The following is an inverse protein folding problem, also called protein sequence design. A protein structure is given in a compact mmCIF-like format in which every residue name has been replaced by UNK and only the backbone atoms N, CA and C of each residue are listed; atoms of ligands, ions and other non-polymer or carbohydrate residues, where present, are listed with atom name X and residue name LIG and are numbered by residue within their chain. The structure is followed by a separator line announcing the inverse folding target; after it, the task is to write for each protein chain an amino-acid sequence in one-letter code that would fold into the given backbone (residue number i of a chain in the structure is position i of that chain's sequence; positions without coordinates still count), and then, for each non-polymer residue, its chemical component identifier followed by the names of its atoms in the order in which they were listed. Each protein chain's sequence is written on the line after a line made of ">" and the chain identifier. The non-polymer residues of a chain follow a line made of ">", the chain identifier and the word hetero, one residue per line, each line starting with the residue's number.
data_IF_798449509568
#
_entry.id   IF_798449509568
#
_cell.length_a   1.000
_cell.length_b   1.000
_cell.length_c   1.000
_cell.angle_alpha   90.00
_cell.angle_beta   90.00
_cell.angle_gamma   90.00
#
_symmetry.space_group_name_H-M   'P 1'
#
loop_
_entity.id
_entity.type
_entity.pdbx_description
1 polymer ?
#
# COMPACT_ATOMS: atom_id res chain seq x y z
N UNK A 1 7.10 -3.09 17.68
CA UNK A 1 8.10 -2.40 16.26
C UNK A 1 8.37 -3.16 16.03
N UNK A 2 8.98 -2.32 14.44
CA UNK A 2 9.42 -2.85 13.30
C UNK A 2 11.13 -3.43 13.25
N UNK A 3 11.34 -2.90 14.72
CA UNK A 3 13.30 -3.04 14.47
C UNK A 3 13.53 -4.86 14.35
N UNK A 4 12.34 -6.09 14.96
CA UNK A 4 12.70 -7.14 14.98
C UNK A 4 12.60 -7.62 13.58
N UNK A 5 13.18 -8.86 12.70
CA UNK A 5 12.67 -9.33 11.57
C UNK A 5 11.73 -10.68 12.16
N UNK A 6 10.94 -10.27 10.47
CA UNK A 6 9.10 -10.82 10.35
C UNK A 6 8.38 -9.75 10.42
N UNK A 7 9.03 -8.50 11.28
CA UNK A 7 7.83 -7.57 11.06
C UNK A 7 8.35 -6.76 9.94
N UNK A 8 7.43 -5.54 9.54
CA UNK A 8 7.46 -4.77 8.21
C UNK A 8 6.28 -3.61 8.85
N UNK A 9 7.32 -2.52 8.66
CA UNK A 9 6.07 -1.13 8.97
C UNK A 9 5.28 -1.27 7.63
N UNK A 10 3.63 -0.58 7.31
CA UNK A 10 3.29 -0.53 6.43
C UNK A 10 2.60 1.07 6.38
N UNK A 11 3.37 2.46 5.96
CA UNK A 11 3.06 3.42 5.83
C UNK A 11 2.03 3.79 5.28
N UNK A 12 1.41 4.01 5.40
CA UNK A 12 0.01 4.53 4.13
C UNK A 12 -0.15 6.06 3.70
N UNK A 13 -0.34 6.24 2.62
CA UNK A 13 -0.26 8.22 2.48
C UNK A 13 -0.73 8.19 0.68
N UNK A 14 0.02 9.25 -0.18
CA UNK A 14 -0.26 9.34 -1.35
C UNK A 14 0.09 7.91 -1.87
N UNK A 15 1.39 7.61 -1.82
CA UNK A 15 1.93 6.45 -1.62
C UNK A 15 1.82 6.01 -0.50
N UNK A 16 2.39 4.22 -0.59
CA UNK A 16 2.80 3.50 0.22
C UNK A 16 3.67 2.91 0.30
N UNK A 17 4.75 3.12 1.40
CA UNK A 17 6.11 2.48 1.99
C UNK A 17 5.88 1.66 2.27
N UNK A 18 6.59 0.31 2.17
CA UNK A 18 6.90 -0.74 3.36
C UNK A 18 8.08 -0.59 3.38
N UNK A 19 8.36 -1.16 5.06
CA UNK A 19 10.10 -0.93 5.21
C UNK A 19 10.50 -2.34 6.30
N UNK A 20 11.06 -3.11 6.26
CA UNK A 20 11.73 -3.70 7.45
C UNK A 20 12.49 -3.95 7.85
N UNK A 21 13.15 -5.16 8.70
CA UNK A 21 14.79 -5.61 8.51
C UNK A 21 15.01 -7.13 8.62
N UNK A 22 15.73 -7.08 8.05
CA UNK A 22 16.15 -8.95 7.61
C UNK A 22 17.76 -9.26 8.11
N UNK A 23 18.20 -10.59 8.75
CA UNK A 23 19.10 -10.37 9.53
C UNK A 23 20.25 -10.96 8.59
N UNK A 24 19.54 -11.43 7.24
CA UNK A 24 20.52 -11.71 5.60
C UNK A 24 20.35 -10.95 4.55
N UNK A 25 21.24 -10.76 4.09
CA UNK A 25 21.05 -10.16 2.66
C UNK A 25 19.96 -10.55 1.98
N UNK A 26 18.83 -9.34 1.54
CA UNK A 26 17.98 -9.92 0.77
C UNK A 26 18.24 -9.59 -0.59
N UNK A 27 17.65 -9.66 -1.77
CA UNK A 27 18.20 -8.77 -3.22
C UNK A 27 16.99 -9.62 -4.23
N UNK A 28 16.29 -8.78 -5.01
CA UNK A 28 15.85 -9.01 -6.02
C UNK A 28 15.24 -8.35 -6.95
N UNK A 29 15.01 -8.53 -8.25
CA UNK A 29 14.01 -7.71 -8.85
C UNK A 29 13.19 -6.59 -8.60
N UNK A 30 13.39 -5.50 -9.10
CA UNK A 30 11.75 -4.63 -8.15
C UNK A 30 12.19 -4.23 -7.23
N UNK A 31 13.01 -4.42 -6.51
CA UNK A 31 13.55 -3.73 -5.21
C UNK A 31 15.11 -3.16 -5.27
N UNK A 32 15.48 -2.39 -4.76
CA UNK A 32 17.83 -1.73 -4.41
C UNK A 32 18.18 -3.17 -3.54
N UNK A 33 17.36 -3.82 -3.27
CA UNK A 33 18.28 -4.51 -1.93
C UNK A 33 18.38 -4.21 -0.73
N UNK A 34 18.55 -5.06 0.11
CA UNK A 34 18.55 -4.70 1.64
C UNK A 34 20.03 -3.93 1.71
N UNK A 35 19.97 -2.57 2.50
CA UNK A 35 20.77 -1.67 2.76
C UNK A 35 21.55 -2.10 4.15
N UNK A 36 22.42 -2.33 4.85
CA UNK A 36 23.08 -2.93 5.72
C UNK A 36 23.14 -1.74 6.81
N UNK A 37 23.09 -1.65 7.85
CA UNK A 37 23.55 -0.93 9.60
C UNK A 37 22.71 0.24 8.91
N UNK A 38 21.79 0.99 7.90
CA UNK A 38 20.89 1.67 7.64
C UNK A 38 19.98 1.91 8.86
N UNK A 39 19.16 1.15 9.45
CA UNK A 39 18.42 1.32 10.84
C UNK A 39 18.84 0.79 12.23
N UNK A 40 19.40 -0.59 12.00
CA UNK A 40 19.44 -1.67 13.16
C UNK A 40 21.10 -2.21 12.49
N UNK A 41 21.70 -1.97 13.76
CA UNK A 41 23.26 -1.82 13.39
C UNK A 41 23.24 -3.91 12.76
N UNK A 42 23.92 -4.50 11.95
CA UNK A 42 24.26 -5.76 11.82
C UNK A 42 22.92 -5.97 10.83
N UNK A 43 21.72 -5.35 10.41
CA UNK A 43 21.33 -5.81 9.86
C UNK A 43 20.69 -5.25 8.54
N UNK A 44 19.97 -5.52 7.43
CA UNK A 44 19.55 -5.42 6.17
C UNK A 44 18.16 -4.84 5.96
N UNK A 45 18.11 -3.56 6.06
CA UNK A 45 17.13 -2.76 5.36
C UNK A 45 16.17 -3.24 4.99
N UNK A 46 15.01 -3.49 4.55
CA UNK A 46 14.63 -3.81 2.99
C UNK A 46 13.49 -2.92 3.30
N UNK A 47 13.08 -2.22 1.67
CA UNK A 47 12.08 -1.04 1.34
C UNK A 47 11.48 -1.68 -0.08
N UNK A 48 10.01 -1.92 -0.04
CA UNK A 48 9.77 -1.37 -1.33
C UNK A 48 8.40 -0.41 -1.26
N UNK A 49 7.85 -0.23 -2.28
CA UNK A 49 7.05 0.62 -2.39
C UNK A 49 5.54 0.37 -3.26
N UNK A 50 4.45 0.89 -3.36
CA UNK A 50 3.62 1.82 -3.83
C UNK A 50 3.57 3.37 -4.39
N UNK A 51 3.40 3.70 -5.70
CA UNK A 51 3.94 5.19 -5.75
C UNK A 51 2.37 6.04 -5.71
N UNK A 52 1.38 4.82 -6.30
CA UNK A 52 0.19 5.43 -6.31
C UNK A 52 -0.94 4.95 -5.35
N UNK A 53 -1.04 5.27 -4.43
CA UNK A 53 -2.08 4.70 -3.64
C UNK A 53 -3.27 5.57 -3.21
N UNK A 54 -3.05 6.37 -1.91
CA UNK A 54 -4.01 7.16 -1.71
C UNK A 54 -4.14 8.32 -2.48
N UNK A 55 -3.31 8.74 -3.71
CA UNK A 55 -3.48 9.30 -4.49
C UNK A 55 -4.27 9.39 -5.53
N UNK A 56 -4.83 7.83 -6.62
CA UNK A 56 -5.18 7.34 -6.99
C UNK A 56 -6.68 7.46 -6.11
N UNK A 57 -7.01 7.43 -5.44
CA UNK A 57 -8.32 7.81 -4.27
C UNK A 57 -8.54 8.93 -4.58
N UNK A 58 -7.59 10.04 -4.15
CA UNK A 58 -7.82 11.48 -4.28
C UNK A 58 -8.08 11.89 -5.95
N UNK A 59 -7.51 11.36 -6.88
CA UNK A 59 -7.85 11.67 -7.81
C UNK A 59 -9.20 11.13 -8.28
N UNK A 60 -9.67 10.04 -7.76
CA UNK A 60 -10.90 9.44 -8.28
C UNK A 60 -11.92 10.38 -7.65
N UNK A 61 -11.93 10.65 -6.44
CA UNK A 61 -12.73 11.50 -5.42
C UNK A 61 -12.61 12.72 -6.31
N UNK A 62 -11.58 13.28 -6.73
CA UNK A 62 -11.75 14.80 -6.98
C UNK A 62 -12.58 15.05 -8.41
N UNK A 63 -12.48 13.55 -9.41
CA UNK A 63 -12.84 13.75 -10.77
C UNK A 63 -14.04 13.45 -11.03
N UNK A 64 -14.08 11.97 -10.01
CA UNK A 64 -15.74 11.39 -10.27
C UNK A 64 -17.00 11.49 -9.00
N UNK A 65 -16.49 12.11 -7.97
CA UNK A 65 -17.46 12.87 -7.08
C UNK A 65 -17.36 13.70 -6.60
N UNK A 66 -17.50 14.56 -7.26
CA UNK A 66 -17.53 16.24 -6.51
C UNK A 66 -18.99 16.66 -5.99
N UNK A 67 -20.22 16.00 -6.14
CA UNK A 67 -20.91 15.94 -5.40
C UNK A 67 -21.17 15.71 -3.95
N UNK A 68 -19.98 14.13 -3.37
CA UNK A 68 -19.76 13.85 -2.50
C UNK A 68 -19.17 14.80 -1.61
N UNK A 69 -18.21 15.19 -2.79
CA UNK A 69 -17.13 16.16 -1.94
C UNK A 69 -17.47 17.27 -1.32
N UNK A 70 -18.84 17.84 -2.17
CA UNK A 70 -20.10 18.89 -1.83
C UNK A 70 -20.70 18.66 -0.70
N UNK A 71 -21.29 17.51 -0.49
CA UNK A 71 -22.43 16.72 -0.14
C UNK A 71 -21.25 16.74 1.52
N UNK A 72 -20.06 16.11 1.99
CA UNK A 72 -19.38 15.73 2.94
C UNK A 72 -18.76 17.24 3.66
N UNK A 73 -18.90 18.02 2.70
CA UNK A 73 -18.62 19.83 2.70
C UNK A 73 -19.61 20.41 3.89
N UNK A 74 -21.15 20.33 3.62
CA UNK A 74 -22.65 20.67 4.12
C UNK A 74 -23.24 20.16 4.95
N UNK A 75 -22.27 18.52 5.83
CA UNK A 75 -22.19 17.92 6.25
C UNK A 75 -21.64 17.50 7.53
N UNK A 76 -20.25 17.93 7.27
CA UNK A 76 -19.39 18.12 8.36
C UNK A 76 -18.66 16.45 8.22
N UNK A 77 -19.19 15.74 7.15
CA UNK A 77 -18.82 14.77 7.44
C UNK A 77 -17.39 13.96 6.23
N UNK A 78 -16.98 13.25 6.25
CA UNK A 78 -15.44 12.65 5.20
C UNK A 78 -16.29 12.22 4.51
N UNK A 79 -15.34 12.69 3.00
CA UNK A 79 -15.90 12.41 1.84
C UNK A 79 -15.49 10.58 1.71
N UNK A 80 -14.57 10.02 2.08
CA UNK A 80 -14.15 8.98 1.72
C UNK A 80 -15.21 7.90 2.95
N UNK A 81 -15.67 8.81 4.14
CA UNK A 81 -17.06 8.15 5.26
C UNK A 81 -17.66 7.73 4.48
N UNK A 82 -18.53 8.55 3.44
CA UNK A 82 -19.77 8.19 2.57
C UNK A 82 -19.28 7.38 1.51
N UNK A 83 -18.53 7.43 0.95
CA UNK A 83 -17.67 6.35 -0.18
C UNK A 83 -17.40 4.72 0.49
N UNK A 84 -17.22 4.59 1.50
CA UNK A 84 -16.91 3.26 2.57
C UNK A 84 -18.27 3.08 2.62
N UNK A 85 -19.57 3.98 3.20
CA UNK A 85 -20.53 3.57 3.66
C UNK A 85 -21.59 3.10 2.14
N UNK A 86 -21.24 3.51 1.29
CA UNK A 86 -22.11 3.13 -0.09
C UNK A 86 -21.31 1.92 -0.47
N UNK A 87 -19.90 2.18 -0.34
CA UNK A 87 -19.49 0.63 -1.11
C UNK A 87 -19.17 -0.65 -0.48
N UNK A 88 -20.00 -0.31 0.74
CA UNK A 88 -20.15 -1.75 2.29
C UNK A 88 -20.47 -2.78 1.37
N UNK A 89 -21.59 -2.96 0.46
CA UNK A 89 -22.29 -4.19 0.29
C UNK A 89 -21.48 -4.65 -1.29
N UNK A 90 -20.89 -3.98 -2.08
CA UNK A 90 -20.16 -4.41 -3.29
C UNK A 90 -19.01 -5.49 -3.00
N UNK A 91 -19.18 -6.60 -3.59
CA UNK A 91 -18.70 -7.98 -3.26
C UNK A 91 -17.06 -7.91 -3.49
N UNK A 92 -16.53 -8.85 -2.94
CA UNK A 92 -15.26 -9.09 -3.09
C UNK A 92 -14.70 -9.23 -4.65
N UNK A 93 -13.61 -8.62 -5.34
CA UNK A 93 -13.47 -8.86 -6.63
C UNK A 93 -14.39 -7.32 -7.72
N UNK A 94 -15.63 -6.59 -6.92
CA UNK A 94 -15.95 -5.46 -7.37
C UNK A 94 -16.59 -6.08 -8.75
N UNK A 95 -17.24 -7.57 -8.63
CA UNK A 95 -17.96 -7.80 -9.80
C UNK A 95 -17.27 -7.63 -11.38
N UNK A 96 -15.68 -8.49 -11.19
CA UNK A 96 -14.92 -8.89 -12.28
C UNK A 96 -14.23 -7.12 -12.63
N UNK A 97 -14.19 -6.32 -12.06
CA UNK A 97 -13.52 -4.68 -12.40
C UNK A 97 -12.65 -5.25 -11.05
N UNK A 98 -10.88 -5.30 -12.71
CA UNK A 98 -9.77 -4.73 -11.63
C UNK A 98 -9.05 -4.12 -12.28
N UNK A 99 -8.22 -3.15 -11.06
CA UNK A 99 -7.33 -2.22 -11.38
C UNK A 99 -5.72 -2.22 -11.39
N UNK A 100 -4.99 -1.93 -12.13
CA UNK A 100 -3.55 -1.37 -11.96
C UNK A 100 -3.56 -0.16 -11.73
N UNK A 101 -2.90 0.10 -10.11
CA UNK A 101 -3.02 1.60 -9.71
C UNK A 101 -2.30 2.85 -9.92
N UNK A 102 -1.13 1.81 -11.19
CA UNK A 102 0.14 2.70 -11.82
C UNK A 102 -0.19 4.23 -12.07
N UNK A 103 -1.05 4.84 -11.92
CA UNK A 103 -1.44 6.31 -12.69
C UNK A 103 -0.16 6.73 -12.01
N UNK A 104 0.71 6.88 -11.61
CA UNK A 104 2.14 7.55 -11.55
C UNK A 104 3.44 7.02 -11.66
N UNK A 105 3.33 5.85 -12.79
CA UNK A 105 4.02 4.36 -12.68
C UNK A 105 4.48 3.54 -11.18
N UNK A 106 5.03 2.85 -11.60
CA UNK A 106 4.86 1.85 -10.78
C UNK A 106 6.59 1.55 -10.44
N UNK A 107 7.05 1.76 -8.90
CA UNK A 107 8.51 1.08 -8.42
C UNK A 107 8.90 0.03 -8.20
N UNK A 108 7.99 -0.28 -7.47
CA UNK A 108 7.52 -1.98 -7.35
C UNK A 108 6.41 -2.94 -7.29
N UNK A 109 7.09 -4.30 -8.59
CA UNK A 109 7.58 -4.67 -8.63
C UNK A 109 8.40 -4.73 -9.94
N UNK A 110 8.18 -3.81 -10.87
CA UNK A 110 8.30 -3.63 -12.17
C UNK A 110 9.49 -2.29 -12.73
N UNK A 111 9.57 -1.76 -11.60
CA UNK A 111 10.38 -0.47 -11.75
C UNK A 111 10.42 0.37 -12.99
N UNK A 112 9.14 0.98 -13.02
CA UNK A 112 8.67 1.35 -14.75
C UNK A 112 8.00 2.73 -14.86
N UNK A 113 8.54 3.68 -15.23
CA UNK A 113 8.34 4.94 -14.67
C UNK A 113 7.49 5.20 -16.16
N UNK A 114 7.35 4.65 -17.31
CA UNK A 114 6.13 4.39 -18.27
C UNK A 114 4.79 3.67 -17.78
N UNK A 115 4.85 2.85 -16.82
CA UNK A 115 3.52 2.36 -16.43
C UNK A 115 2.31 3.35 -16.05
N UNK A 116 1.27 2.69 -16.58
CA UNK A 116 -0.15 3.87 -16.16
C UNK A 116 -1.28 3.06 -15.79
N UNK A 117 -1.97 3.71 -15.35
CA UNK A 117 -3.59 2.64 -14.52
C UNK A 117 -4.10 2.31 -15.66
N UNK A 118 -4.68 1.18 -15.18
CA UNK A 118 -5.34 -0.19 -16.49
C UNK A 118 -6.54 -0.46 -15.29
N UNK A 119 -7.81 -0.06 -16.00
CA UNK A 119 -8.92 -0.92 -15.73
C UNK A 119 -9.48 -1.69 -16.65
N UNK A 120 -9.91 -2.72 -16.05
CA UNK A 120 -10.64 -3.96 -16.80
C UNK A 120 -11.87 -4.48 -16.40
N UNK A 121 -12.69 -5.59 -17.50
CA UNK A 121 -13.62 -5.52 -16.82
C UNK A 121 -14.74 -5.26 -17.20
N UNK A 122 -14.92 -2.92 -16.90
CA UNK A 122 -15.84 -2.47 -16.66
C UNK A 122 -17.11 -3.34 -17.56
N UNK A 123 -18.02 -3.17 -17.21
CA UNK A 123 -19.45 -3.64 -17.51
C UNK A 123 -21.09 -2.24 -16.92
N UNK A 124 -21.66 -2.50 -17.68
CA UNK A 124 -23.06 -1.51 -17.48
C UNK A 124 -23.75 -1.59 -16.16
N UNK A 125 -23.10 -2.33 -15.32
CA UNK A 125 -23.96 -2.69 -14.09
C UNK A 125 -22.49 -2.24 -12.65
N UNK A 126 -21.55 -1.76 -13.30
CA UNK A 126 -20.81 -1.07 -12.63
C UNK A 126 -21.14 0.45 -12.47
N UNK A 127 -21.02 1.22 -11.28
CA UNK A 127 -21.23 2.16 -10.54
C UNK A 127 -19.94 2.95 -10.52
N UNK A 128 -19.56 4.09 -9.95
CA UNK A 128 -18.54 4.62 -9.15
C UNK A 128 -18.35 4.13 -7.88
N UNK A 129 -19.06 3.76 -7.21
CA UNK A 129 -18.61 2.54 -5.71
C UNK A 129 -17.95 1.61 -6.16
N UNK A 130 -18.35 1.05 -7.30
CA UNK A 130 -17.70 -0.32 -7.66
C UNK A 130 -16.13 -0.04 -7.66
N UNK A 131 -15.63 1.64 -8.27
CA UNK A 131 -14.54 1.57 -8.93
C UNK A 131 -13.81 2.34 -7.93
N UNK A 132 -14.36 3.06 -6.92
CA UNK A 132 -13.64 3.30 -5.23
C UNK A 132 -13.13 1.96 -5.02
N UNK A 133 -13.94 1.15 -4.72
CA UNK A 133 -13.92 -0.06 -4.12
C UNK A 133 -12.61 -1.18 -4.82
N UNK A 134 -12.57 -1.00 -6.28
CA UNK A 134 -12.19 -1.67 -7.18
C UNK A 134 -10.27 -0.72 -6.96
N UNK A 135 -10.32 0.38 -6.57
CA UNK A 135 -9.29 1.27 -6.09
C UNK A 135 -8.38 0.87 -4.59
N UNK A 136 -9.44 0.49 -3.80
CA UNK A 136 -8.90 0.06 -2.75
C UNK A 136 -8.48 -1.18 -2.79
N UNK A 137 -9.39 -1.94 -3.68
CA UNK A 137 -8.58 -3.23 -3.71
C UNK A 137 -7.41 -3.46 -4.47
N UNK A 138 -7.03 -2.90 -5.68
CA UNK A 138 -6.13 -2.50 -6.14
C UNK A 138 -4.71 -2.28 -5.31
N UNK A 139 -4.85 -1.31 -4.58
CA UNK A 139 -3.90 -1.05 -3.57
C UNK A 139 -3.77 -2.08 -2.54
N UNK A 140 -4.63 -2.88 -2.02
CA UNK A 140 -4.14 -3.88 -1.54
C UNK A 140 -3.56 -5.02 -2.46
N UNK A 141 -3.74 -5.57 -3.31
CA UNK A 141 -3.12 -6.37 -4.73
C UNK A 141 -1.94 -6.08 -5.08
N UNK A 142 -1.83 -4.66 -5.06
CA UNK A 142 -0.13 -4.36 -5.26
C UNK A 142 0.20 -3.96 -3.53
N UNK A 143 0.29 -4.44 -3.17
CA UNK A 143 0.97 -4.66 -1.47
C UNK A 143 1.05 -6.11 -1.69
N UNK A 144 0.25 -7.61 -1.87
CA UNK A 144 0.27 -8.24 -2.35
C UNK A 144 1.22 -9.03 -3.03
N UNK A 145 0.97 -8.27 -4.61
CA UNK A 145 2.16 -8.63 -5.31
C UNK A 145 3.81 -8.24 -4.63
N UNK A 146 3.67 -6.95 -4.05
CA UNK A 146 4.88 -6.49 -3.43
C UNK A 146 5.04 -7.69 -2.41
N UNK A 147 4.89 -8.30 -1.32
CA UNK A 147 4.61 -9.37 -0.30
C UNK A 147 5.33 -10.82 -1.24
N UNK A 148 4.76 -11.17 -2.54
CA UNK A 148 4.80 -12.30 -3.34
C UNK A 148 6.82 -12.07 -3.92
N UNK A 149 6.55 -10.59 -4.52
CA UNK A 149 8.27 -10.83 -4.85
C UNK A 149 9.12 -10.88 -3.38
N UNK A 150 9.55 -10.12 -2.55
CA UNK A 150 10.05 -10.14 -1.31
C UNK A 150 9.56 -11.81 -0.72
N UNK A 151 8.50 -12.70 -0.69
CA UNK A 151 9.04 -14.12 -0.56
C UNK A 151 9.70 -14.95 -1.40
N UNK A 152 9.66 -14.67 -2.62
CA UNK A 152 10.48 -15.07 -3.52
C UNK A 152 11.96 -15.17 -3.16
N UNK A 153 12.03 -13.91 -2.76
CA UNK A 153 13.79 -13.50 -2.55
C UNK A 153 14.19 -13.80 -0.85
N UNK A 154 13.24 -14.45 -0.35
CA UNK A 154 13.60 -15.37 1.12
C UNK A 154 13.17 -14.48 2.17
N UNK A 155 12.65 -13.19 1.80
CA UNK A 155 12.19 -12.74 2.78
C UNK A 155 10.54 -12.41 3.08
N UNK A 156 10.00 -13.82 4.44
CA UNK A 156 8.55 -13.38 4.61
C UNK A 156 8.17 -12.27 6.10
N UNK A 157 7.41 -11.61 5.07
CA UNK A 157 6.42 -10.70 6.20
C UNK A 157 5.70 -11.93 6.74
N UNK A 158 5.69 -11.42 8.75
CA UNK A 158 4.74 -12.35 9.51
C UNK A 158 3.96 -11.32 9.68
N UNK A 159 4.23 -9.87 9.86
CA UNK A 159 3.53 -9.06 10.40
C UNK A 159 3.68 -7.81 10.22
N UNK A 160 1.94 -7.07 9.78
CA UNK A 160 2.76 -5.15 9.74
C UNK A 160 2.79 -4.74 11.00
N UNK A 161 3.21 -3.39 10.81
CA UNK A 161 2.74 -2.30 12.09
C UNK A 161 2.39 -1.19 10.77
N UNK A 162 1.03 -0.99 10.90
CA UNK A 162 0.27 -0.24 9.92
C UNK A 162 0.11 1.35 10.90
N UNK A 163 0.42 2.39 9.55
CA UNK A 163 0.31 3.90 10.07
C UNK A 163 -0.27 4.24 8.77
N UNK A 164 -0.67 6.12 9.16
CA UNK A 164 -0.93 6.74 8.23
C UNK A 164 -2.36 6.50 8.07
N UNK A 165 -2.59 7.24 6.27
CA UNK A 165 -4.11 7.51 5.80
C UNK A 165 -5.05 6.32 5.73
N UNK A 166 -4.84 5.44 5.22
CA UNK A 166 -5.44 3.94 4.85
C UNK A 166 -5.75 3.49 6.14
N UNK A 167 -4.88 3.84 6.85
CA UNK A 167 -5.10 2.66 8.70
C UNK A 167 -5.89 3.32 9.69
N UNK A 168 -6.93 4.49 9.08
CA UNK A 168 -7.82 5.23 9.82
C UNK A 168 -8.74 4.73 9.33
N UNK A 169 -9.12 3.97 8.25
CA UNK A 169 -10.44 3.08 7.87
C UNK A 169 -9.98 1.96 8.18
N UNK A 170 -11.05 1.39 9.54
CA UNK A 170 -10.79 0.06 10.05
C UNK A 170 -11.54 -0.68 9.02
N UNK A 171 -12.09 -0.40 7.93
CA UNK A 171 -12.33 -1.28 6.77
C UNK A 171 -11.38 -1.94 5.99
N UNK A 172 -10.33 -0.80 5.92
CA UNK A 172 -9.32 -0.53 4.28
C UNK A 172 -8.48 -1.65 5.17
N UNK A 173 -8.16 -1.21 6.21
CA UNK A 173 -6.93 -1.89 6.72
C UNK A 173 -7.57 -3.32 7.32
N UNK A 174 -8.82 -4.03 7.65
CA UNK A 174 -9.14 -5.49 7.49
C UNK A 174 -8.82 -5.93 5.77
N UNK A 175 -9.19 -5.11 4.71
CA UNK A 175 -8.83 -5.40 3.50
C UNK A 175 -7.30 -5.65 3.36
N UNK A 176 -6.91 -4.65 3.59
CA UNK A 176 -5.25 -4.97 3.52
C UNK A 176 -4.87 -6.68 4.04
N UNK A 177 -5.37 -6.89 5.64
CA UNK A 177 -5.08 -8.13 6.35
C UNK A 177 -5.26 -9.05 5.24
N UNK A 178 -7.06 -9.18 5.16
CA UNK A 178 -7.63 -10.01 4.10
C UNK A 178 -6.70 -10.33 2.80
N UNK A 179 -6.58 -9.21 2.05
CA UNK A 179 -5.62 -9.79 0.83
C UNK A 179 -4.44 -10.47 1.19
N UNK A 180 -3.73 -9.76 1.90
CA UNK A 180 -2.17 -10.73 1.79
C UNK A 180 -1.99 -11.60 3.03
N UNK A 181 -3.01 -11.93 3.52
CA UNK A 181 -3.02 -13.06 4.50
C UNK A 181 -1.65 -12.73 5.52
N UNK A 182 -1.57 -11.41 6.03
CA UNK A 182 -0.68 -11.01 7.06
C UNK A 182 -1.34 -9.86 8.27
N UNK A 183 -1.63 -10.06 9.53
CA UNK A 183 -1.93 -9.36 10.23
C UNK A 183 -1.33 -8.26 10.68
N UNK A 184 -2.08 -7.13 10.71
CA UNK A 184 -1.45 -5.51 11.08
C UNK A 184 -2.06 -4.95 12.22
N UNK A 185 -1.36 -4.94 13.11
CA UNK A 185 -0.96 -3.94 14.34
C UNK A 185 -0.64 -2.71 14.13
N UNK A 186 -1.87 -1.88 14.71
CA UNK A 186 -1.98 -0.60 14.73
C UNK A 186 -1.59 -0.09 16.20
N UNK A 187 -0.47 0.99 16.00
CA UNK A 187 0.17 1.71 17.76
C UNK A 187 -1.03 2.56 18.01
N UNK A 188 -0.92 3.01 19.30
CA UNK A 188 -1.89 4.09 20.20
C UNK A 188 -1.10 5.38 19.28
N UNK A 189 0.17 5.52 18.81
CA UNK A 189 -0.01 6.78 18.35
C UNK A 189 0.31 6.50 16.76
N UNK A 190 -0.30 7.08 16.44
CA UNK A 190 -0.43 7.02 14.97
C UNK A 190 0.61 7.70 13.75
N UNK A 191 1.66 9.00 14.33
CA UNK A 191 2.76 9.47 13.88
C UNK A 191 3.67 8.91 14.13
N UNK A 192 4.06 7.62 13.09
CA UNK A 192 5.63 6.80 13.27
C UNK A 192 6.39 7.48 13.04
N UNK A 193 6.52 8.79 12.59
CA UNK A 193 7.90 9.41 12.11
C UNK A 193 8.48 10.22 13.79
N UNK A 194 7.28 10.95 14.12
CA UNK A 194 7.30 11.71 15.47
C UNK A 194 8.09 11.02 16.26
N UNK A 195 7.20 9.79 17.01
CA UNK A 195 7.63 8.44 17.78
C UNK A 195 9.12 8.18 17.50
N UNK A 196 9.16 7.43 16.26
CA UNK A 196 10.56 7.21 15.93
C UNK A 196 11.43 8.25 16.00
N UNK A 197 11.58 9.76 15.74
CA UNK A 197 12.31 10.67 16.39
C UNK A 197 12.84 10.62 18.10
N UNK A 198 11.54 10.52 18.65
CA UNK A 198 11.55 10.73 20.34
C UNK A 198 12.17 9.03 20.53
N UNK A 199 12.37 8.04 20.07
CA UNK A 199 12.58 6.92 20.13
C UNK A 199 14.38 7.03 19.95
N UNK A 200 15.11 7.65 18.82
CA UNK A 200 16.19 8.15 18.62
C UNK A 200 16.96 8.96 19.68
N UNK A 201 16.20 9.99 19.79
CA UNK A 201 16.11 10.74 20.90
C UNK A 201 16.80 10.17 22.58
N UNK A 202 15.63 9.30 22.98
CA UNK A 202 15.63 8.89 24.19
C UNK A 202 16.66 7.45 24.08
N UNK A 203 17.41 7.07 23.22
CA UNK A 203 18.62 6.36 23.08
C UNK A 203 19.62 6.94 23.08
N UNK A 204 19.86 8.01 22.62
CA UNK A 204 21.23 8.75 21.75
C UNK A 204 21.26 9.66 23.56
N UNK A 205 20.47 10.00 24.15
CA UNK A 205 20.61 10.70 25.39
C UNK A 205 20.90 10.05 26.11
N UNK A 206 20.84 8.33 26.27
CA UNK A 206 21.32 7.54 27.35
C UNK A 206 20.07 6.94 28.12
N UNK A 207 18.96 7.49 27.78
CA UNK A 207 17.37 7.46 28.46
C UNK A 207 17.19 5.74 28.56
N UNK A 208 17.58 5.14 27.33
CA UNK A 208 17.46 3.62 27.05
C UNK A 208 19.15 2.66 26.88
N UNK A 209 19.21 1.69 26.96
CA UNK A 209 20.62 1.09 26.44
C UNK A 209 20.43 1.42 25.12
N UNK A 210 19.35 1.25 24.50
CA UNK A 210 19.80 0.80 22.92
C UNK A 210 18.20 1.47 22.18
N UNK A 211 18.23 1.45 20.61
CA UNK A 211 17.14 1.99 19.97
C UNK A 211 15.92 0.57 20.19
N UNK A 212 16.43 -0.34 20.16
CA UNK A 212 15.25 -1.47 20.43
C UNK A 212 14.84 -1.15 21.57
N UNK A 213 15.29 -1.06 22.78
CA UNK A 213 14.84 -0.87 24.64
C UNK A 213 13.99 0.36 24.25
N UNK A 214 14.02 1.36 23.57
CA UNK A 214 13.40 2.34 23.52
C UNK A 214 11.99 2.26 22.95
N UNK A 215 12.12 1.16 21.81
CA UNK A 215 10.92 0.73 21.15
C UNK A 215 10.28 -0.04 21.35
N UNK A 216 10.91 -0.33 22.21
CA UNK A 216 10.33 -1.71 23.12
C UNK A 216 9.82 -0.99 24.65
N UNK A 217 9.30 -0.35 24.64
CA UNK A 217 9.14 1.02 25.93
C UNK A 217 8.11 2.18 25.84
N UNK A 218 8.58 2.35 24.32
CA UNK A 218 7.51 3.63 24.11
C UNK A 218 6.62 3.38 22.92
N UNK A 219 6.73 2.08 22.18
CA UNK A 219 5.44 1.77 21.04
C UNK A 219 4.49 0.79 22.17
N UNK A 220 3.29 1.21 21.95
CA UNK A 220 2.15 0.93 22.71
C UNK A 220 1.20 0.22 21.18
N UNK A 221 0.62 -0.89 21.48
CA UNK A 221 -0.40 -1.42 20.40
C UNK A 221 -1.83 -0.89 20.80
N UNK A 222 -2.49 -0.29 20.21
CA UNK A 222 -4.04 0.16 20.47
C UNK A 222 -5.04 -1.02 19.72
N UNK A 223 -4.02 -1.76 18.85
CA UNK A 223 -5.44 -2.53 17.69
C UNK A 223 -4.40 -3.55 17.34
N UNK A 224 -5.32 -5.00 17.23
CA UNK A 224 -4.28 -5.93 16.53
C UNK A 224 -5.43 -6.47 15.29
N UNK A 225 -5.26 -6.46 14.02
CA UNK A 225 -6.28 -6.97 12.64
C UNK A 225 -5.93 -8.46 12.48
N UNK A 226 -6.38 -9.53 12.85
CA UNK A 226 -6.02 -10.65 11.77
C UNK A 226 -6.90 -10.37 10.76
N UNK A 227 -6.06 -11.78 9.81
CA UNK A 227 -6.50 -11.43 8.22
C UNK A 227 -8.15 -12.44 8.43
N UNK A 228 -8.86 -12.42 7.87
CA UNK A 228 -10.06 -13.32 7.46
C UNK A 228 -9.64 -14.39 6.37
N UNK A 229 -9.20 -15.26 6.59
CA UNK A 229 -8.20 -16.49 5.66
C UNK A 229 -9.33 -17.05 4.47
N UNK A 230 -10.73 -16.70 4.77
CA UNK A 230 -11.67 -17.26 3.73
C UNK A 230 -12.02 -16.36 2.80
N UNK A 231 -11.53 -14.86 3.55
CA UNK A 231 -11.81 -13.53 2.61
C UNK A 231 -10.14 -14.12 1.84
N UNK A 232 -9.02 -14.12 2.61
CA UNK A 232 -8.03 -14.60 1.55
C UNK A 232 -7.95 -15.21 0.75
N UNK A 233 -8.93 -16.57 0.71
CA UNK A 233 -8.36 -17.43 -0.51
C UNK A 233 -9.34 -17.02 -1.59
N UNK A 234 -10.27 -16.08 -1.16
CA UNK A 234 -10.87 -15.77 -2.46
C UNK A 234 -10.68 -14.32 -2.86
N UNK A 235 -9.75 -13.44 -1.99
CA UNK A 235 -9.09 -12.36 -3.17
C UNK A 235 -7.58 -12.70 -3.73
N UNK A 236 -7.34 -14.33 -3.58
CA UNK A 236 -6.29 -14.63 -4.21
C UNK A 236 -6.57 -14.75 -5.37
N UNK A 237 -7.44 -15.17 -5.99
CA UNK A 237 -8.08 -14.93 -7.30
C UNK A 237 -7.56 -13.62 -7.97
N UNK A 238 -7.97 -12.76 -7.49
CA UNK A 238 -8.60 -11.44 -8.34
C UNK A 238 -7.01 -10.56 -8.12
N UNK A 239 -6.52 -10.87 -7.18
CA UNK A 239 -4.68 -10.30 -7.14
C UNK A 239 -3.57 -11.33 -8.14
N UNK A 240 -3.78 -12.57 -8.93
CA UNK A 240 -3.61 -13.13 -9.50
C UNK A 240 -3.52 -12.16 -10.79
N UNK A 241 -4.96 -12.04 -11.06
CA UNK A 241 -5.44 -10.96 -12.40
C UNK A 241 -4.92 -9.73 -12.25
N UNK A 242 -5.08 -9.16 -11.18
CA UNK A 242 -4.19 -7.82 -11.31
C UNK A 242 -2.52 -7.94 -11.25
N UNK A 243 -1.74 -9.00 -10.87
CA UNK A 243 -0.40 -9.47 -11.40
C UNK A 243 -0.32 -9.57 -12.88
N UNK A 244 -1.23 -10.51 -13.38
CA UNK A 244 -0.68 -10.84 -14.72
C UNK A 244 -1.31 -9.64 -15.84
N UNK A 245 -2.37 -8.93 -15.29
CA UNK A 245 -2.39 -7.56 -16.48
C UNK A 245 -1.76 -6.86 -16.69
N UNK A 246 -0.86 -6.65 -16.30
CA UNK A 246 -0.23 -5.24 -16.28
C UNK A 246 0.95 -5.85 -17.28
N UNK A 247 1.69 -6.72 -17.32
CA UNK A 247 2.74 -7.31 -17.77
C UNK A 247 2.15 -7.58 -19.72
N UNK A 248 0.13 -8.01 -19.84
CA UNK A 248 0.24 -7.70 -21.15
C UNK A 248 -0.23 -6.46 -21.64
N UNK A 249 -0.37 -5.59 -20.86
CA UNK A 249 -0.77 -4.05 -21.58
C UNK A 249 0.60 -3.25 -21.49
N UNK A 250 1.60 -3.67 -20.90
CA UNK A 250 3.37 -3.12 -20.55
C UNK A 250 3.63 -1.95 -22.21
N UNK A 251 3.42 -2.91 -23.11
CA UNK A 251 4.38 -2.60 -24.61
C UNK A 251 3.01 -1.95 -25.10
N UNK A 252 1.88 -2.21 -24.92
CA UNK A 252 0.82 -1.07 -25.50
C UNK A 252 1.07 0.25 -25.23
N UNK A 253 1.31 0.37 -23.41
CA UNK A 253 1.15 1.63 -23.14
C UNK A 253 2.25 2.24 -23.09
N UNK A 254 3.82 1.58 -23.02
CA UNK A 254 4.68 2.02 -23.46
C UNK A 254 4.84 2.53 -24.55
N UNK A 255 4.58 2.68 -25.88
CA UNK A 255 4.37 2.85 -27.00
C UNK A 255 3.61 3.99 -27.00
N UNK A 256 2.12 3.98 -26.21
CA UNK A 256 1.61 5.41 -26.19
C UNK A 256 2.04 6.22 -25.20
N UNK A 257 2.78 6.06 -24.60
CA UNK A 257 3.61 6.72 -23.73
C UNK A 257 4.54 7.85 -24.56
N UNK A 258 5.42 7.09 -24.79
CA UNK A 258 6.55 7.24 -25.80
C UNK A 258 6.12 7.88 -26.94
N UNK A 259 4.92 7.88 -27.92
CA UNK A 259 4.41 8.76 -28.83
C UNK A 259 3.79 9.88 -28.54
N UNK A 260 3.09 10.07 -27.07
CA UNK A 260 2.63 11.40 -26.50
C UNK A 260 3.66 12.26 -26.43
N UNK A 261 5.05 11.46 -25.64
CA UNK A 261 6.04 12.20 -25.16
C UNK A 261 6.61 12.76 -26.35
N UNK A 262 6.86 12.30 -27.76
CA UNK A 262 7.43 12.84 -28.88
C UNK A 262 6.66 13.89 -29.84
N UNK A 263 5.20 13.81 -29.05
CA UNK A 263 4.55 14.89 -29.95
C UNK A 263 4.78 16.33 -29.01
N UNK A 264 5.04 16.03 -27.61
CA UNK A 264 4.93 16.94 -26.89
C UNK A 264 7.02 18.06 -27.10
N UNK A 265 7.46 17.21 -26.81
CA UNK A 265 9.01 17.30 -27.55
C UNK A 265 8.91 17.78 -28.93
N UNK A 266 8.07 17.28 -30.03
CA UNK A 266 8.20 18.16 -31.40
C UNK A 266 7.59 19.83 -30.97
N UNK A 267 6.40 20.35 -29.94
CA UNK A 267 6.15 21.55 -29.85
C UNK A 267 6.94 22.05 -28.76
N UNK A 268 7.95 22.06 -28.40
CA UNK A 268 8.88 23.03 -27.90
C UNK A 268 9.87 23.45 -28.53
#
# INVERSE_FOLDING_TARGET
>A
NVLRPGKMSLVTGSSHVMSGQSPDPVSGPGFFGGYTDGVVPGQYTVEISLVSSGSVLAWFKNNFCPDITLAAEQTGLNAYDIMNSRSADIPIGCDGLIINEYFQGNRTPYSDSKARGVMSGLSLAHSREHMYCAIQEAVCYGVEANLRMLRNAGFAVEEFVGCGGAMKSRAWAQMHADVTGVPITLPEVGDAVTLGSCILAAAGAGLYPSVQDAADAMVHEREHIEPDMEKHDRYAFYADQYCEQYPLMQDLIHRTVDHVDSEREAAQ
#
